data_IF_214985481551
#
_entry.id   IF_214985481551
#
_cell.length_a   1.000
_cell.length_b   1.000
_cell.length_c   1.000
_cell.angle_alpha   90.00
_cell.angle_beta   90.00
_cell.angle_gamma   90.00
#
_symmetry.space_group_name_H-M   'P 1'
#
loop_
_entity.id
_entity.type
_entity.pdbx_description
1 polymer ?
#
# COMPACT_ATOMS: atom_id res chain seq x y z
N UNK A 1 3.41 46.43 11.04
CA UNK A 1 2.45 46.13 10.24
C UNK A 1 2.76 45.19 8.92
N UNK A 2 3.84 44.26 8.90
CA UNK A 2 4.21 43.23 8.12
C UNK A 2 3.94 41.99 8.80
N UNK A 3 3.77 41.89 9.93
CA UNK A 3 3.58 41.00 11.10
C UNK A 3 2.16 40.44 11.03
N UNK A 4 1.26 41.44 10.69
CA UNK A 4 -0.33 41.28 10.76
C UNK A 4 -1.24 40.88 8.96
N UNK A 5 0.19 41.38 8.24
CA UNK A 5 -0.40 41.02 6.63
C UNK A 5 0.10 39.52 6.55
N UNK A 6 1.30 38.89 7.22
CA UNK A 6 1.90 37.85 6.87
C UNK A 6 0.59 36.78 8.28
N UNK A 7 0.40 37.01 9.15
CA UNK A 7 -0.42 36.50 9.31
C UNK A 7 -2.04 36.07 9.33
N UNK A 8 -2.47 37.69 8.46
CA UNK A 8 -3.31 37.46 7.22
C UNK A 8 -3.35 36.34 6.43
N UNK A 9 -2.50 36.63 5.29
CA UNK A 9 -2.07 35.58 4.57
C UNK A 9 -2.00 33.86 4.95
N UNK A 10 -1.34 33.78 6.51
CA UNK A 10 -1.52 32.37 6.68
C UNK A 10 -3.13 31.75 7.15
N UNK A 11 -3.47 33.12 7.74
CA UNK A 11 -4.95 32.19 7.80
C UNK A 11 -5.85 32.03 6.82
N UNK A 12 -5.41 32.99 5.84
CA UNK A 12 -6.52 32.71 4.76
C UNK A 12 -6.03 31.45 3.95
N UNK A 13 -4.72 31.16 3.70
CA UNK A 13 -4.82 30.06 3.00
C UNK A 13 -5.45 28.67 4.02
N UNK A 14 -5.02 28.78 5.79
CA UNK A 14 -5.56 28.05 6.47
C UNK A 14 -7.16 27.86 6.44
N UNK A 15 -8.12 28.86 5.70
CA UNK A 15 -9.40 28.96 5.71
C UNK A 15 -9.79 28.20 4.34
N UNK A 16 -8.75 28.47 3.25
CA UNK A 16 -8.86 28.07 2.06
C UNK A 16 -9.02 26.56 1.97
N UNK A 17 -7.96 26.03 2.64
CA UNK A 17 -7.71 24.51 2.79
C UNK A 17 -8.98 23.99 4.05
N UNK A 18 -9.24 24.44 4.77
CA UNK A 18 -10.63 23.73 5.34
C UNK A 18 -11.65 23.88 4.97
N UNK A 19 -11.93 25.03 4.05
CA UNK A 19 -13.65 25.10 3.34
C UNK A 19 -13.15 24.02 1.90
N UNK A 20 -12.32 23.48 1.83
CA UNK A 20 -12.22 23.13 0.26
C UNK A 20 -12.21 21.70 0.86
N UNK A 21 -11.71 21.22 2.22
CA UNK A 21 -11.73 20.15 2.83
C UNK A 21 -13.09 19.99 3.01
N UNK A 22 -13.53 20.39 3.55
CA UNK A 22 -15.26 20.36 3.46
C UNK A 22 -16.08 19.92 1.82
N UNK A 23 -15.83 20.81 1.20
CA UNK A 23 -16.24 20.06 -0.20
C UNK A 23 -15.74 19.05 -0.50
N UNK A 24 -14.69 18.91 -0.45
CA UNK A 24 -13.75 17.34 -0.36
C UNK A 24 -14.97 16.35 -0.07
N UNK A 25 -15.23 16.25 1.33
CA UNK A 25 -16.72 15.40 1.87
C UNK A 25 -17.42 15.47 1.64
N UNK A 26 -18.45 16.65 0.85
CA UNK A 26 -19.22 16.96 0.48
C UNK A 26 -19.63 16.42 -0.92
N UNK A 27 -18.54 16.66 -2.03
CA UNK A 27 -18.68 16.26 -3.53
C UNK A 27 -17.79 15.17 -3.84
N UNK A 28 -16.83 14.94 -3.45
CA UNK A 28 -15.93 13.93 -3.66
C UNK A 28 -16.60 12.27 -3.92
N UNK A 29 -16.35 11.20 -4.67
CA UNK A 29 -16.86 10.02 -4.52
C UNK A 29 -16.29 9.22 -3.80
N UNK A 30 -17.04 8.57 -3.36
CA UNK A 30 -15.96 7.12 -2.08
C UNK A 30 -14.94 6.57 -3.23
N UNK A 31 -14.14 6.40 -2.18
CA UNK A 31 -12.63 5.81 -2.74
C UNK A 31 -13.10 4.23 -2.30
N UNK A 32 -12.25 3.74 -2.54
CA UNK A 32 -11.65 1.91 -2.16
C UNK A 32 -12.10 1.97 -0.66
N UNK A 33 -11.56 2.73 -0.08
CA UNK A 33 -11.53 1.98 1.33
C UNK A 33 -12.78 2.89 2.24
N UNK A 34 -13.66 2.34 3.19
CA UNK A 34 -14.31 2.56 3.97
C UNK A 34 -14.43 2.66 5.41
N UNK A 35 -13.32 2.35 6.11
CA UNK A 35 -12.88 2.84 7.31
C UNK A 35 -11.42 3.55 7.41
N UNK A 36 -11.43 4.47 8.30
CA UNK A 36 -12.29 4.62 9.67
C UNK A 36 -13.11 5.08 9.33
N UNK A 37 -13.20 6.25 8.72
CA UNK A 37 -14.86 6.80 8.27
C UNK A 37 -14.40 7.24 6.37
N UNK A 38 -15.65 7.11 5.50
CA UNK A 38 -15.42 7.58 4.34
C UNK A 38 -15.08 9.16 3.50
N UNK A 39 -15.36 9.95 5.39
CA UNK A 39 -15.08 11.32 5.25
C UNK A 39 -13.47 11.24 5.04
N UNK A 40 -13.11 10.72 5.62
CA UNK A 40 -11.25 10.83 5.80
C UNK A 40 -10.87 10.87 4.66
N UNK A 41 -11.02 9.35 3.54
CA UNK A 41 -10.32 9.37 2.79
C UNK A 41 -10.98 10.51 1.44
N UNK A 42 -12.31 10.68 1.46
CA UNK A 42 -12.61 12.10 0.56
C UNK A 42 -11.34 13.38 0.96
N UNK A 43 -11.53 13.40 2.13
CA UNK A 43 -10.34 14.44 2.62
C UNK A 43 -8.84 13.96 2.31
N UNK A 44 -8.32 12.87 2.31
CA UNK A 44 -6.91 12.28 2.10
C UNK A 44 -7.05 12.59 0.34
N UNK A 45 -7.90 12.14 -0.41
CA UNK A 45 -8.28 12.86 -2.25
C UNK A 45 -8.31 14.31 -2.39
N UNK A 46 -8.79 15.01 -1.44
CA UNK A 46 -8.99 16.75 -1.51
C UNK A 46 -6.94 16.98 -1.24
N UNK A 47 -6.57 16.47 -0.23
CA UNK A 47 -5.24 16.88 -0.03
C UNK A 47 -4.49 16.51 -1.33
N UNK A 48 -4.23 15.35 -1.92
CA UNK A 48 -3.90 15.00 -3.38
C UNK A 48 -4.53 15.74 -4.18
N UNK A 49 -5.27 16.56 -4.26
CA UNK A 49 -5.86 17.47 -5.19
C UNK A 49 -5.04 18.65 -4.83
N UNK A 50 -5.30 19.67 -3.44
CA UNK A 50 -4.22 20.53 -3.09
C UNK A 50 -2.67 20.18 -3.38
N UNK A 51 -2.39 19.41 -2.89
CA UNK A 51 -0.88 18.79 -3.15
C UNK A 51 -0.43 18.95 -5.04
N UNK A 52 -1.60 18.59 -5.68
CA UNK A 52 -1.19 18.40 -6.90
C UNK A 52 -1.19 19.90 -7.34
N UNK A 53 -2.63 20.86 -7.34
CA UNK A 53 -2.62 22.20 -7.45
C UNK A 53 -1.23 23.00 -7.06
N UNK A 54 -0.66 22.71 -5.67
CA UNK A 54 0.36 23.34 -5.21
C UNK A 54 1.42 23.18 -5.89
N UNK A 55 2.23 21.73 -6.65
CA UNK A 55 2.81 21.40 -7.56
C UNK A 55 2.77 21.97 -8.63
N UNK A 56 1.80 22.74 -9.04
CA UNK A 56 1.13 23.03 -10.65
C UNK A 56 1.77 24.48 -10.16
N UNK A 57 1.36 25.24 -9.10
CA UNK A 57 1.79 26.83 -8.83
C UNK A 57 3.58 26.70 -8.78
N UNK A 58 3.95 25.93 -8.08
CA UNK A 58 6.18 25.81 -7.95
C UNK A 58 6.45 25.78 -9.04
N UNK A 59 5.80 25.13 -10.49
CA UNK A 59 6.00 24.90 -11.63
C UNK A 59 5.95 26.61 -12.56
N UNK A 60 6.00 27.55 -11.99
CA UNK A 60 5.67 28.45 -12.50
C UNK A 60 6.60 29.91 -11.39
N UNK A 61 6.66 29.35 -10.07
CA UNK A 61 7.75 29.78 -9.51
C UNK A 61 9.46 29.81 -10.08
N UNK A 62 10.08 30.93 -9.58
CA UNK A 62 11.49 30.48 -9.78
C UNK A 62 12.50 30.04 -8.32
N UNK A 63 13.62 29.86 -8.82
CA UNK A 63 13.97 29.02 -7.10
C UNK A 63 14.20 29.87 -6.38
N UNK A 64 14.72 31.43 -6.73
CA UNK A 64 14.79 32.31 -5.61
C UNK A 64 13.01 32.43 -4.85
N UNK A 65 12.46 32.37 -5.35
CA UNK A 65 10.40 32.22 -4.54
C UNK A 65 10.48 31.35 -4.11
N UNK A 66 10.58 30.30 -4.39
CA UNK A 66 10.27 29.13 -4.23
C UNK A 66 11.30 29.00 -2.52
N UNK A 67 12.56 29.19 -2.37
CA UNK A 67 13.36 29.37 -1.52
C UNK A 67 12.47 30.52 -0.16
N UNK A 68 12.13 32.01 -1.09
CA UNK A 68 11.26 32.87 -0.21
C UNK A 68 10.43 32.13 0.64
N UNK A 69 9.53 31.10 -0.10
CA UNK A 69 8.38 30.48 0.37
C UNK A 69 8.90 29.30 1.01
N UNK A 70 9.76 28.98 0.94
CA UNK A 70 10.35 28.07 2.03
C UNK A 70 10.60 28.72 3.35
N UNK A 71 11.24 29.65 3.70
CA UNK A 71 12.05 30.54 4.72
C UNK A 71 10.53 30.87 5.32
N UNK A 72 9.67 31.38 4.16
CA UNK A 72 8.37 32.01 5.10
C UNK A 72 7.85 30.68 5.99
N UNK A 73 7.66 29.81 5.50
CA UNK A 73 7.41 28.46 6.08
C UNK A 73 7.85 27.87 7.63
N UNK A 74 9.27 27.88 7.20
CA UNK A 74 10.11 27.30 8.41
C UNK A 74 11.53 28.36 8.26
N UNK A 75 11.51 29.54 8.95
CA UNK A 75 12.63 30.28 9.29
C UNK A 75 14.17 29.87 8.88
N UNK A 76 14.05 29.23 10.03
CA UNK A 76 15.67 28.22 10.00
C UNK A 76 15.75 27.52 8.54
N UNK A 77 15.18 27.31 7.76
CA UNK A 77 16.04 27.16 6.80
C UNK A 77 16.85 27.89 6.15
N UNK A 78 16.99 28.75 6.16
CA UNK A 78 18.01 29.62 6.08
C UNK A 78 19.60 29.19 6.53
N UNK A 79 19.89 28.78 7.24
CA UNK A 79 20.59 28.29 8.04
C UNK A 79 20.74 26.76 7.51
N UNK A 80 19.98 25.79 6.94
CA UNK A 80 20.03 24.69 6.37
C UNK A 80 21.18 24.18 5.75
N UNK A 81 22.15 23.41 5.76
CA UNK A 81 23.28 22.98 5.33
C UNK A 81 22.91 21.37 4.53
N UNK A 82 23.26 21.72 3.51
CA UNK A 82 23.08 20.10 2.45
C UNK A 82 24.29 18.93 3.41
N UNK A 83 23.02 17.95 3.39
CA UNK A 83 23.65 16.86 4.32
C UNK A 83 24.74 16.43 3.50
N UNK A 84 24.66 15.97 2.01
CA UNK A 84 25.94 15.64 0.87
C UNK A 84 27.20 16.59 1.87
N UNK A 85 27.30 17.26 2.27
CA UNK A 85 28.71 18.38 2.82
C UNK A 85 28.51 18.34 3.57
N UNK A 86 27.77 17.64 5.02
CA UNK A 86 28.65 17.41 6.46
C UNK A 86 28.91 15.75 6.43
N UNK A 87 28.47 14.86 6.10
CA UNK A 87 28.10 13.46 6.12
C UNK A 87 29.27 12.95 5.08
N UNK A 88 29.98 12.11 5.86
CA UNK A 88 31.05 11.29 5.02
C UNK A 88 30.27 10.05 4.49
N UNK A 89 30.68 9.49 3.17
CA UNK A 89 29.80 8.53 2.79
C UNK A 89 30.49 7.44 1.83
N UNK A 90 29.69 6.14 2.19
CA UNK A 90 30.84 5.07 1.78
C UNK A 90 32.36 5.18 1.78
N UNK A 91 32.96 5.30 2.99
CA UNK A 91 34.10 5.45 3.33
C UNK A 91 34.68 3.87 3.99
N UNK A 92 35.82 3.71 3.78
CA UNK A 92 36.80 2.44 4.09
C UNK A 92 35.54 1.31 4.51
N UNK A 93 34.81 0.73 3.53
CA UNK A 93 34.08 -0.40 3.28
C UNK A 93 34.43 -1.67 3.84
N UNK A 94 35.60 -1.78 3.89
CA UNK A 94 36.41 -3.34 4.27
C UNK A 94 36.29 -3.91 5.50
N UNK A 95 36.57 -1.79 6.27
CA UNK A 95 36.86 -2.26 7.83
C UNK A 95 34.81 -2.28 8.47
N UNK A 96 34.74 -3.64 8.98
CA UNK A 96 33.76 -3.81 9.88
C UNK A 96 33.66 -4.42 10.98
N UNK A 97 33.99 -3.28 12.06
CA UNK A 97 33.64 -3.50 13.08
C UNK A 97 32.56 -3.34 13.64
N UNK A 98 32.28 -4.11 15.24
CA UNK A 98 30.97 -4.19 15.56
C UNK A 98 30.52 -2.64 15.84
N UNK A 99 31.42 -1.36 16.61
CA UNK A 99 31.07 -0.31 16.88
C UNK A 99 30.53 0.70 15.44
N UNK A 100 30.94 0.31 14.46
CA UNK A 100 30.66 0.69 13.19
C UNK A 100 29.20 -0.18 12.63
N UNK A 101 29.05 -1.33 13.01
CA UNK A 101 27.66 -1.65 12.67
C UNK A 101 26.49 -1.05 13.36
N UNK A 102 26.73 -1.20 14.98
CA UNK A 102 25.73 -0.66 15.57
C UNK A 102 25.74 0.79 15.54
N UNK A 103 26.64 1.98 14.75
CA UNK A 103 26.12 3.28 14.61
C UNK A 103 25.52 3.31 13.32
N UNK A 104 25.24 2.36 12.32
CA UNK A 104 24.44 2.25 11.37
C UNK A 104 23.01 1.65 11.48
N UNK A 105 22.94 1.69 13.03
CA UNK A 105 21.63 1.31 13.93
C UNK A 105 21.10 2.38 14.12
N UNK A 106 20.48 2.92 13.49
CA UNK A 106 19.71 4.36 13.84
C UNK A 106 18.42 4.42 13.37
N UNK A 107 18.53 5.75 12.67
CA UNK A 107 17.02 6.22 12.78
C UNK A 107 16.57 5.84 11.33
N UNK A 108 17.79 5.19 10.73
CA UNK A 108 17.23 4.86 9.04
C UNK A 108 17.55 3.43 8.51
N UNK A 109 17.73 2.75 9.30
CA UNK A 109 17.60 1.23 9.86
C UNK A 109 15.92 1.00 10.30
N UNK A 110 15.90 2.20 11.13
CA UNK A 110 14.14 1.71 11.91
C UNK A 110 13.31 2.14 10.99
N UNK A 111 13.72 3.37 10.24
CA UNK A 111 12.89 3.46 8.71
C UNK A 111 12.99 2.85 7.56
N UNK A 112 13.55 2.14 7.39
CA UNK A 112 13.76 1.11 6.52
C UNK A 112 12.75 0.08 7.13
N UNK A 113 12.97 -0.83 8.39
CA UNK A 113 12.54 -1.65 8.73
C UNK A 113 10.85 -1.49 8.62
N UNK A 114 10.66 -0.21 9.57
CA UNK A 114 9.09 -0.05 9.47
C UNK A 114 8.30 0.50 7.76
N UNK A 115 9.54 0.97 6.87
CA UNK A 115 9.05 1.64 5.97
C UNK A 115 8.48 0.21 4.87
N UNK A 116 9.22 -0.71 5.18
CA UNK A 116 9.43 -1.99 4.34
C UNK A 116 7.99 -2.80 4.91
N UNK A 117 7.60 -3.03 6.26
CA UNK A 117 6.22 -3.31 6.75
C UNK A 117 5.42 -2.59 6.37
N UNK A 118 5.37 -1.04 6.30
CA UNK A 118 3.99 -0.80 5.63
C UNK A 118 4.35 -0.46 4.20
N UNK A 119 4.94 -1.12 3.44
CA UNK A 119 5.03 -0.90 1.90
C UNK A 119 4.68 -2.61 1.55
N UNK A 120 4.65 -3.45 2.52
CA UNK A 120 4.30 -4.83 2.49
C UNK A 120 3.04 -4.77 2.98
N UNK A 121 2.36 -4.26 3.47
CA UNK A 121 1.01 -3.86 4.13
C UNK A 121 0.05 -3.46 2.97
N UNK A 122 0.61 -2.71 2.19
CA UNK A 122 0.09 -1.81 0.80
C UNK A 122 0.17 -2.94 -0.58
N UNK A 123 1.03 -3.57 -0.97
CA UNK A 123 1.45 -4.45 -2.22
C UNK A 123 1.15 -5.74 -1.60
N UNK A 124 0.90 -6.72 -0.78
CA UNK A 124 0.72 -7.65 -0.12
C UNK A 124 0.99 -9.00 -0.57
N UNK A 125 2.22 -8.74 -1.70
CA UNK A 125 3.05 -9.83 -2.24
C UNK A 125 5.01 -9.70 -1.90
N UNK A 126 5.34 -11.32 -1.51
CA UNK A 126 6.99 -11.01 -1.32
C UNK A 126 7.51 -10.68 -2.79
N UNK A 127 7.00 -11.73 -3.57
CA UNK A 127 7.85 -11.35 -4.80
C UNK A 127 7.74 -9.92 -5.26
N UNK A 128 6.62 -9.07 -5.26
CA UNK A 128 7.33 -7.57 -6.02
C UNK A 128 7.57 -6.65 -4.54
N UNK A 129 7.53 -6.82 -3.48
CA UNK A 129 8.28 -6.08 -2.41
C UNK A 129 9.76 -6.36 -2.19
N UNK A 130 10.25 -7.70 -2.21
CA UNK A 130 11.13 -8.41 -2.60
C UNK A 130 12.53 -7.38 -3.87
N UNK A 131 11.85 -7.50 -5.18
CA UNK A 131 11.59 -7.12 -6.05
C UNK A 131 11.94 -5.48 -5.86
N UNK A 132 10.86 -4.66 -5.23
CA UNK A 132 11.41 -3.43 -5.07
C UNK A 132 11.97 -2.89 -4.37
N UNK A 133 12.39 -3.93 -3.13
CA UNK A 133 13.93 -3.86 -2.85
C UNK A 133 15.27 -3.89 -2.83
N UNK A 134 15.27 -4.31 -3.91
CA UNK A 134 16.54 -5.36 -4.30
C UNK A 134 16.74 -4.01 -5.66
N UNK A 135 15.72 -3.48 -6.30
CA UNK A 135 15.49 -2.65 -7.10
C UNK A 135 15.92 -1.29 -6.68
N UNK A 136 15.20 -0.96 -5.68
CA UNK A 136 15.39 0.54 -4.86
C UNK A 136 17.80 0.54 -4.45
N UNK A 137 18.10 -0.41 -4.02
CA UNK A 137 19.46 -0.78 -3.57
C UNK A 137 20.28 -0.42 -4.92
N UNK A 138 19.28 -1.07 -6.33
CA UNK A 138 20.33 -0.93 -7.34
C UNK A 138 20.12 0.59 -7.98
N UNK A 139 18.67 1.42 -7.56
CA UNK A 139 18.70 2.65 -8.09
C UNK A 139 19.26 3.63 -7.69
N UNK A 140 20.27 3.23 -6.62
CA UNK A 140 20.86 3.83 -5.40
C UNK A 140 22.17 4.01 -6.26
N UNK A 141 22.66 2.47 -6.49
CA UNK A 141 24.09 2.51 -6.95
C UNK A 141 23.53 3.05 -8.30
N UNK A 142 22.88 3.10 -9.14
CA UNK A 142 22.79 4.34 -10.47
C UNK A 142 22.89 5.20 -10.68
N UNK A 143 22.18 6.36 -9.07
CA UNK A 143 22.14 7.34 -8.65
C UNK A 143 23.05 8.28 -8.00
N UNK A 144 23.99 7.17 -7.25
CA UNK A 144 24.74 7.48 -6.83
C UNK A 144 25.70 8.65 -6.90
N UNK A 145 26.08 9.24 -8.68
CA UNK A 145 26.79 10.33 -9.12
C UNK A 145 26.34 11.80 -8.81
N UNK A 146 24.61 11.16 -9.10
CA UNK A 146 24.15 12.91 -8.40
C UNK A 146 23.57 12.77 -7.04
N UNK A 147 23.59 11.90 -6.10
CA UNK A 147 23.07 11.62 -5.00
C UNK A 147 24.21 11.22 -4.37
N UNK A 148 25.16 11.94 -3.80
CA UNK A 148 26.48 11.34 -2.69
C UNK A 148 25.64 10.56 -1.19
N UNK A 149 24.90 10.78 -1.23
CA UNK A 149 23.80 9.94 0.26
C UNK A 149 23.35 8.28 -0.31
N UNK A 150 23.71 7.91 -1.92
CA UNK A 150 22.82 6.64 -1.99
C UNK A 150 24.49 6.05 -2.03
N UNK A 151 25.97 6.70 -1.59
CA UNK A 151 26.99 5.93 -1.92
C UNK A 151 27.16 5.40 -0.38
N UNK A 152 26.38 4.16 -0.05
CA UNK A 152 26.66 3.49 1.05
C UNK A 152 27.62 2.37 1.12
N UNK A 153 27.95 1.44 1.68
CA UNK A 153 28.82 0.34 1.66
C UNK A 153 28.21 -0.61 1.57
N UNK A 154 28.92 -1.70 0.87
CA UNK A 154 28.50 -2.85 0.52
C UNK A 154 27.64 -3.62 1.51
N UNK A 155 27.68 -3.41 2.74
CA UNK A 155 27.68 -4.56 3.80
C UNK A 155 26.58 -4.67 3.96
N UNK A 156 26.55 -2.78 4.22
CA UNK A 156 24.92 -2.12 4.43
C UNK A 156 24.17 -2.14 3.89
N UNK A 157 24.24 -2.15 2.31
CA UNK A 157 23.34 -2.50 1.16
C UNK A 157 22.62 -3.87 1.44
N UNK A 158 23.65 -4.38 1.16
CA UNK A 158 23.24 -5.97 1.23
C UNK A 158 22.53 -6.87 2.31
N UNK A 159 23.76 -6.45 3.56
CA UNK A 159 23.34 -7.08 4.87
C UNK A 159 22.26 -6.44 5.58
N UNK A 160 22.61 -5.15 5.84
CA UNK A 160 21.80 -4.26 6.93
C UNK A 160 20.52 -3.90 5.90
N UNK A 161 20.34 -3.29 5.17
CA UNK A 161 19.34 -2.90 4.31
C UNK A 161 18.31 -3.96 3.04
N UNK A 162 18.91 -4.55 2.36
CA UNK A 162 17.90 -6.04 1.92
C UNK A 162 17.88 -6.92 2.75
N UNK A 163 18.69 -7.32 3.52
CA UNK A 163 18.36 -8.96 4.36
C UNK A 163 17.49 -8.41 5.45
N UNK A 164 18.39 -7.63 6.46
CA UNK A 164 17.79 -7.52 7.93
C UNK A 164 16.73 -6.55 7.88
N UNK A 165 17.01 -5.47 7.83
CA UNK A 165 15.81 -4.39 7.89
C UNK A 165 14.23 -3.95 6.74
N UNK A 166 14.78 -4.34 5.17
CA UNK A 166 13.71 -4.32 4.55
C UNK A 166 13.11 -6.12 4.24
N UNK A 167 13.99 -6.88 4.37
CA UNK A 167 13.45 -8.33 4.30
C UNK A 167 12.71 -8.46 6.05
N UNK A 168 13.51 -8.21 7.41
CA UNK A 168 12.60 -8.24 8.34
C UNK A 168 11.41 -7.62 8.26
N UNK A 169 11.25 -5.96 7.48
CA UNK A 169 9.71 -5.16 7.58
C UNK A 169 8.62 -6.37 6.77
N UNK A 170 9.23 -6.42 5.92
CA UNK A 170 8.34 -7.11 4.27
C UNK A 170 8.06 -8.68 5.45
N UNK A 171 8.39 -9.39 5.82
CA UNK A 171 8.50 -10.57 6.89
C UNK A 171 6.98 -10.03 7.61
N UNK A 172 6.83 -9.24 8.40
CA UNK A 172 6.13 -8.30 10.01
C UNK A 172 5.29 -8.19 8.97
N UNK A 173 5.02 -7.05 7.81
CA UNK A 173 3.86 -7.03 6.80
C UNK A 173 3.35 -7.91 6.37
N UNK A 174 3.90 -9.06 5.97
CA UNK A 174 3.13 -10.07 5.22
C UNK A 174 2.51 -11.18 6.60
N UNK A 175 3.04 -10.76 7.62
CA UNK A 175 2.26 -11.70 9.10
C UNK A 175 1.24 -10.54 9.66
N UNK A 176 0.73 -9.89 9.29
CA UNK A 176 0.68 -8.94 9.38
C UNK A 176 -1.36 -9.11 8.79
N UNK A 177 -0.41 -9.09 7.21
CA UNK A 177 -1.32 -9.34 6.28
C UNK A 177 -2.36 -10.51 6.69
N UNK A 178 -1.98 -11.72 6.84
CA UNK A 178 -1.92 -13.04 7.32
C UNK A 178 -2.80 -12.72 7.98
N UNK A 179 -2.76 -12.17 9.34
CA UNK A 179 -3.40 -12.09 11.28
C UNK A 179 -4.87 -11.29 10.53
N UNK A 180 -4.86 -10.49 9.16
CA UNK A 180 -5.85 -9.52 9.01
C UNK A 180 -6.89 -10.45 7.89
N UNK A 181 -5.88 -11.42 7.03
CA UNK A 181 -7.02 -12.24 5.93
C UNK A 181 -8.08 -13.17 6.74
N UNK A 182 -7.01 -14.10 8.24
CA UNK A 182 -8.02 -15.19 8.69
C UNK A 182 -9.05 -14.39 9.76
N UNK A 183 -9.23 -13.37 9.73
CA UNK A 183 -10.37 -12.34 10.79
C UNK A 183 -11.26 -12.40 10.33
N UNK A 184 -12.29 -13.66 10.41
CA UNK A 184 -13.76 -13.45 10.32
C UNK A 184 -14.25 -11.94 11.43
N UNK A 185 -15.08 -11.28 10.44
CA UNK A 185 -15.53 -9.50 10.66
C UNK A 185 -16.91 -10.10 11.08
N UNK A 186 -17.21 -10.28 12.32
CA UNK A 186 -18.61 -9.87 12.82
C UNK A 186 -18.99 -8.79 13.02
N UNK A 187 -20.16 -8.34 12.76
CA UNK A 187 -20.56 -6.66 12.51
C UNK A 187 -21.87 -6.74 13.69
N UNK A 188 -21.10 -6.83 15.21
CA UNK A 188 -22.16 -6.79 16.33
C UNK A 188 -22.20 -5.30 16.28
N UNK A 189 -23.39 -4.78 16.58
CA UNK A 189 -24.04 -2.92 16.77
C UNK A 189 -22.94 -2.39 18.52
N UNK A 190 -22.54 -1.35 18.27
CA UNK A 190 -22.52 -0.92 19.86
C UNK A 190 -23.04 -1.30 21.00
N UNK A 191 -24.77 -0.85 20.74
CA UNK A 191 -25.81 -1.20 21.11
C UNK A 191 -25.71 -2.90 21.59
N UNK A 192 -24.91 -3.82 21.08
CA UNK A 192 -25.38 -4.95 21.38
C UNK A 192 -23.87 -5.54 22.34
N UNK A 193 -22.93 -4.71 22.58
CA UNK A 193 -21.76 -5.09 23.18
C UNK A 193 -22.15 -4.60 24.87
N UNK A 194 -22.42 -5.56 25.69
CA UNK A 194 -22.94 -4.90 26.92
C UNK A 194 -21.73 -4.32 28.08
N UNK A 195 -20.37 -4.87 27.64
CA UNK A 195 -18.96 -4.90 28.29
C UNK A 195 -18.30 -3.22 27.76
N UNK A 196 -17.25 -2.90 28.98
CA UNK A 196 -17.10 -1.91 28.66
C UNK A 196 -15.44 -1.96 27.77
N UNK A 197 -14.87 -3.49 28.13
CA UNK A 197 -14.01 -3.93 27.48
C UNK A 197 -14.33 -4.32 26.31
N UNK A 198 -15.81 -4.64 26.12
CA UNK A 198 -15.92 -5.03 24.82
C UNK A 198 -16.25 -3.69 23.94
N UNK A 199 -16.95 -2.76 24.50
CA UNK A 199 -16.92 -1.37 23.63
C UNK A 199 -15.57 -0.62 23.41
N UNK A 200 -14.52 -0.47 23.87
CA UNK A 200 -13.57 -0.10 23.79
C UNK A 200 -12.62 -1.26 23.07
N UNK A 201 -12.56 -2.49 22.62
CA UNK A 201 -11.95 -3.58 21.87
C UNK A 201 -13.17 -3.43 20.60
N UNK A 202 -14.19 -2.74 19.99
CA UNK A 202 -14.82 -2.10 19.37
C UNK A 202 -14.03 -1.12 18.96
N UNK A 203 -13.98 -0.04 19.81
CA UNK A 203 -13.37 1.12 19.03
C UNK A 203 -12.20 0.98 18.41
N UNK A 204 -11.47 0.56 18.91
CA UNK A 204 -9.82 0.16 18.65
C UNK A 204 -10.13 -0.66 17.22
N UNK A 205 -10.89 -1.36 17.11
CA UNK A 205 -10.98 -2.35 16.00
C UNK A 205 -11.79 -1.71 14.74
N UNK A 206 -12.43 -0.50 14.77
CA UNK A 206 -12.81 0.70 13.87
C UNK A 206 -11.18 1.17 13.08
N UNK A 207 -10.45 0.97 13.42
CA UNK A 207 -9.13 1.33 12.85
C UNK A 207 -8.53 0.10 12.02
N UNK A 208 -9.37 -0.72 11.95
CA UNK A 208 -8.87 -2.46 10.86
C UNK A 208 -9.84 -2.14 9.72
N UNK A 209 -8.87 -2.42 8.96
CA UNK A 209 -9.77 -2.81 7.51
C UNK A 209 -11.47 -3.17 7.86
N UNK A 210 -11.78 -2.61 7.00
CA UNK A 210 -13.57 -3.25 6.73
C UNK A 210 -13.71 -4.68 6.62
N UNK A 211 -12.77 -4.97 5.64
CA UNK A 211 -12.44 -6.38 4.73
C UNK A 211 -10.52 -6.23 4.08
N UNK A 212 -10.30 -7.10 4.49
CA UNK A 212 -9.25 -7.71 4.12
C UNK A 212 -9.18 -8.64 3.01
N UNK A 213 -8.92 -8.28 1.62
CA UNK A 213 -8.99 -9.36 0.38
C UNK A 213 -7.38 -9.79 0.76
N UNK A 214 -6.94 -11.05 -0.11
CA UNK A 214 -5.91 -11.22 -0.81
C UNK A 214 -5.75 -11.36 -2.03
N UNK A 215 -4.40 -10.52 -2.15
CA UNK A 215 -4.12 -10.14 -3.68
C UNK A 215 -3.17 -10.84 -4.02
N UNK A 216 -3.74 -11.05 -5.51
CA UNK A 216 -2.84 -11.82 -6.81
C UNK A 216 -2.60 -11.09 -7.47
N UNK A 217 -1.13 -10.60 -7.64
CA UNK A 217 -0.48 -9.79 -8.95
C UNK A 217 -0.48 -10.19 -9.81
N UNK A 218 0.36 -11.72 -9.93
CA UNK A 218 0.27 -12.33 -11.55
C UNK A 218 0.03 -13.65 -11.04
N UNK A 219 -0.53 -14.17 -12.41
CA UNK A 219 -1.00 -15.69 -12.59
C UNK A 219 -0.11 -15.89 -13.37
N UNK A 220 -0.16 -17.57 -13.87
CA UNK A 220 0.32 -18.06 -15.07
C UNK A 220 -0.44 -17.75 -16.56
N UNK A 221 -1.55 -17.25 -16.39
CA UNK A 221 -2.71 -16.98 -17.10
C UNK A 221 -2.76 -15.82 -17.81
N UNK A 222 -1.77 -14.83 -17.22
CA UNK A 222 -1.93 -13.30 -16.81
C UNK A 222 -1.64 -12.84 -18.61
N UNK A 223 -2.14 -11.62 -18.93
CA UNK A 223 -2.20 -10.94 -20.62
C UNK A 223 -0.35 -10.31 -20.19
N UNK A 224 0.31 -10.23 -21.58
CA UNK A 224 1.20 -9.33 -20.91
C UNK A 224 0.69 -8.10 -20.79
N UNK A 225 -0.35 -7.62 -21.10
CA UNK A 225 -0.77 -5.96 -20.43
C UNK A 225 -0.90 -5.84 -18.84
N UNK A 226 -0.61 -7.20 -18.52
CA UNK A 226 -0.60 -7.37 -16.99
C UNK A 226 0.81 -7.07 -16.37
N UNK A 227 1.88 -7.53 -17.33
CA UNK A 227 2.93 -7.11 -16.98
C UNK A 227 3.32 -5.91 -17.85
N UNK A 228 3.14 -5.53 -18.31
CA UNK A 228 3.56 -4.11 -18.59
C UNK A 228 2.90 -3.14 -17.42
N UNK A 229 2.05 -3.56 -17.36
CA UNK A 229 0.88 -2.85 -15.95
C UNK A 229 2.04 -3.16 -14.41
N UNK A 230 2.32 -4.00 -13.80
CA UNK A 230 3.70 -4.37 -13.04
C UNK A 230 4.56 -3.75 -13.64
N UNK A 231 5.20 -3.56 -14.74
CA UNK A 231 6.56 -2.86 -14.77
C UNK A 231 6.30 -1.89 -14.27
N UNK A 232 5.79 -0.78 -15.05
CA UNK A 232 4.81 0.43 -15.16
C UNK A 232 4.63 0.82 -13.53
N UNK A 233 4.07 -0.24 -12.54
CA UNK A 233 4.33 0.01 -11.04
C UNK A 233 5.26 0.20 -10.69
N UNK A 234 5.94 -0.47 -10.53
CA UNK A 234 7.36 -0.87 -10.14
C UNK A 234 8.19 0.89 -10.75
N UNK A 235 8.19 1.20 -11.89
CA UNK A 235 8.69 2.61 -12.42
C UNK A 235 8.21 3.28 -11.81
N UNK A 236 6.97 3.71 -11.51
CA UNK A 236 5.99 4.98 -11.06
C UNK A 236 6.74 4.69 -9.37
N UNK A 237 6.51 3.56 -8.86
CA UNK A 237 7.19 3.24 -7.59
C UNK A 237 8.37 3.73 -7.08
N UNK A 238 9.66 3.47 -7.81
CA UNK A 238 10.47 4.05 -7.89
C UNK A 238 10.77 5.49 -7.88
N UNK A 239 10.08 5.81 -8.89
CA UNK A 239 9.84 7.33 -9.64
C UNK A 239 9.51 8.00 -8.20
N UNK A 240 8.13 7.52 -7.28
CA UNK A 240 8.12 8.35 -6.27
C UNK A 240 9.24 8.55 -5.24
N UNK A 241 9.84 7.01 -4.96
CA UNK A 241 11.02 7.18 -4.00
C UNK A 241 12.05 8.17 -4.09
N UNK A 242 12.31 8.19 -5.35
CA UNK A 242 13.68 8.98 -5.96
C UNK A 242 13.22 10.45 -5.73
N UNK A 243 11.73 10.53 -5.86
CA UNK A 243 11.32 12.16 -5.50
C UNK A 243 11.85 12.87 -4.76
N UNK A 244 11.90 12.11 -3.30
CA UNK A 244 12.03 12.22 -2.05
C UNK A 244 13.03 12.58 -1.70
N UNK A 245 14.03 11.79 -2.26
CA UNK A 245 15.70 11.98 -1.86
C UNK A 245 15.87 13.53 -3.16
N UNK A 246 15.54 13.36 -4.27
CA UNK A 246 15.67 14.97 -5.01
C UNK A 246 15.45 16.41 -4.72
N UNK A 247 13.98 16.46 -4.09
CA UNK A 247 13.45 17.08 -3.47
C UNK A 247 14.23 17.84 -2.19
N UNK A 248 14.70 17.00 -1.13
CA UNK A 248 15.39 17.44 0.09
C UNK A 248 16.76 17.72 -0.30
N UNK A 249 17.43 16.88 -1.79
CA UNK A 249 18.65 17.89 -2.15
C UNK A 249 18.81 18.78 -2.91
N UNK A 250 17.85 19.31 -4.05
CA UNK A 250 17.51 20.70 -4.66
C UNK A 250 16.84 21.31 -3.27
N UNK A 251 16.33 21.26 -2.63
CA UNK A 251 15.79 22.45 -1.74
C UNK A 251 16.49 22.07 -0.49
N UNK A 252 17.26 21.64 -0.16
CA UNK A 252 18.12 21.93 0.89
C UNK A 252 17.64 21.73 2.49
N UNK A 253 17.17 20.38 2.50
CA UNK A 253 16.57 20.27 3.98
C UNK A 253 17.11 18.77 4.41
N UNK A 254 17.09 18.84 5.56
CA UNK A 254 17.63 17.34 6.19
C UNK A 254 16.44 16.21 6.36
N UNK A 255 17.12 15.27 6.42
CA UNK A 255 16.07 14.34 6.10
C UNK A 255 15.20 13.63 7.92
N UNK A 256 15.63 14.35 8.77
CA UNK A 256 15.19 15.02 10.14
C UNK A 256 14.07 16.11 9.75
N UNK A 257 14.02 16.68 8.86
CA UNK A 257 13.04 18.29 8.63
C UNK A 257 11.58 17.50 8.56
N UNK A 258 10.57 18.01 9.26
CA UNK A 258 9.13 17.93 9.12
C UNK A 258 9.03 17.37 7.48
N UNK A 259 9.39 18.86 6.69
CA UNK A 259 9.49 18.52 5.19
C UNK A 259 9.52 17.39 4.90
N UNK A 260 10.34 16.52 5.01
CA UNK A 260 10.92 15.29 4.71
C UNK A 260 9.84 13.78 5.34
N UNK A 261 10.11 13.68 6.69
CA UNK A 261 8.69 13.08 7.42
C UNK A 261 7.60 13.44 7.24
N UNK A 262 7.10 14.56 6.98
CA UNK A 262 5.78 14.89 6.50
C UNK A 262 4.92 13.98 5.24
N UNK A 263 6.16 14.59 4.25
CA UNK A 263 5.92 14.38 3.08
C UNK A 263 5.46 12.74 2.85
N UNK A 264 6.31 11.92 3.64
CA UNK A 264 6.91 10.84 3.56
C UNK A 264 5.50 9.88 3.73
N UNK A 265 4.84 10.60 4.80
CA UNK A 265 3.60 10.34 5.65
C UNK A 265 2.50 10.33 4.83
N UNK A 266 2.59 11.70 4.03
CA UNK A 266 1.66 12.02 3.05
C UNK A 266 1.23 11.30 1.78
N UNK A 267 2.44 10.73 1.31
CA UNK A 267 2.58 10.38 0.05
C UNK A 267 2.27 8.76 0.48
N UNK A 268 2.53 7.84 1.56
CA UNK A 268 2.56 6.61 2.14
C UNK A 268 0.64 6.64 2.17
N UNK A 269 0.29 7.67 2.79
CA UNK A 269 -1.36 7.66 2.94
C UNK A 269 -1.99 7.63 2.03
N UNK A 270 -1.42 8.21 0.91
CA UNK A 270 -2.51 8.25 -0.41
C UNK A 270 -1.91 7.36 -1.74
N UNK A 271 -0.79 6.27 -1.26
CA UNK A 271 -0.38 5.50 -1.57
C UNK A 271 -1.20 4.54 -1.29
N UNK A 272 -1.96 4.22 -0.46
CA UNK A 272 -2.88 3.33 -0.20
C UNK A 272 -3.95 2.80 -0.83
N UNK A 273 -4.79 4.12 -1.51
CA UNK A 273 -6.31 3.88 -2.22
C UNK A 273 -5.53 4.14 -3.85
N UNK A 274 -4.40 4.04 -3.94
CA UNK A 274 -3.71 4.15 -5.36
C UNK A 274 -3.61 3.00 -5.75
N UNK A 275 -3.06 2.51 -4.44
CA UNK A 275 -2.57 0.92 -4.88
C UNK A 275 -3.58 -0.14 -5.26
N UNK A 276 -4.51 -0.41 -4.10
CA UNK A 276 -5.47 -0.65 -4.37
C UNK A 276 -6.65 -0.51 -5.68
N UNK A 277 -6.66 0.81 -6.01
CA UNK A 277 -7.11 1.54 -7.16
C UNK A 277 -7.03 0.41 -8.61
N UNK A 278 -5.28 1.03 -8.47
CA UNK A 278 -4.17 0.13 -9.93
C UNK A 278 -3.94 -1.58 -10.06
N UNK A 279 -4.00 -1.98 -8.26
CA UNK A 279 -4.40 -3.50 -8.57
C UNK A 279 -5.61 -4.06 -9.55
N UNK A 280 -7.20 -3.38 -9.05
CA UNK A 280 -8.31 -3.69 -9.46
C UNK A 280 -8.56 -3.06 -10.85
N UNK A 281 -7.60 -2.22 -11.06
CA UNK A 281 -7.59 -1.68 -12.85
C UNK A 281 -7.08 -2.88 -13.63
N UNK A 282 -5.71 -3.25 -12.92
CA UNK A 282 -4.76 -4.19 -13.79
C UNK A 282 -5.68 -5.83 -13.94
N UNK A 283 -6.19 -5.94 -12.68
CA UNK A 283 -6.77 -7.46 -12.41
C UNK A 283 -8.16 -7.76 -13.10
N UNK A 284 -8.98 -6.38 -12.74
CA UNK A 284 -10.74 -6.70 -13.18
C UNK A 284 -10.86 -6.33 -14.42
N UNK A 285 -11.54 -7.40 -14.81
CA UNK A 285 -11.42 -7.08 -16.39
C UNK A 285 -12.69 -6.38 -16.94
N UNK A 286 -13.52 -5.59 -16.03
CA UNK A 286 -14.72 -5.16 -16.02
C UNK A 286 -14.56 -3.45 -15.54
N UNK A 287 -12.92 -3.33 -15.19
CA UNK A 287 -12.62 -2.42 -14.74
C UNK A 287 -11.87 -1.81 -15.89
N UNK A 288 -12.26 -0.48 -16.89
CA UNK A 288 -12.35 0.10 -17.97
C UNK A 288 -11.15 1.16 -18.10
N UNK A 289 -11.54 1.62 -16.41
CA UNK A 289 -10.48 3.38 -16.20
C UNK A 289 -9.92 2.75 -14.98
N UNK A 290 -8.51 4.10 -15.22
CA UNK A 290 -7.85 3.90 -13.60
C UNK A 290 -8.41 4.81 -12.80
N UNK A 291 -8.76 4.77 -11.48
CA UNK A 291 -9.31 5.59 -10.26
C UNK A 291 -8.52 6.90 -10.31
N UNK A 292 -9.86 6.98 -9.76
CA UNK A 292 -9.39 8.74 -9.72
C UNK A 292 -7.93 9.22 -8.98
N UNK A 293 -7.86 8.30 -7.75
CA UNK A 293 -6.79 8.91 -6.89
C UNK A 293 -5.79 8.13 -7.39
N UNK A 294 -5.91 7.19 -8.30
CA UNK A 294 -4.51 6.32 -8.94
C UNK A 294 -4.21 7.54 -9.98
N UNK A 295 -5.21 8.26 -10.96
CA UNK A 295 -4.69 8.91 -11.94
C UNK A 295 -4.06 10.19 -11.20
N UNK A 296 -4.53 10.68 -9.68
CA UNK A 296 -3.79 11.85 -9.50
C UNK A 296 -2.93 11.79 -8.72
N UNK A 297 -2.46 10.41 -7.73
CA UNK A 297 -1.43 10.23 -7.61
C UNK A 297 -0.02 10.00 -8.64
N UNK A 298 -0.47 9.35 -9.73
CA UNK A 298 0.42 9.80 -11.23
C UNK A 298 0.88 11.05 -11.82
N UNK A 299 -0.34 12.22 -11.92
CA UNK A 299 0.23 13.02 -12.19
C UNK A 299 0.65 13.54 -10.78
N UNK A 300 0.69 13.32 -9.48
CA UNK A 300 1.78 14.17 -8.57
C UNK A 300 3.02 13.30 -9.02
N UNK A 301 3.15 12.29 -8.92
CA UNK A 301 4.84 11.86 -9.48
C UNK A 301 5.10 12.38 -10.52
N UNK A 302 4.78 12.66 -11.38
CA UNK A 302 5.16 13.45 -13.02
C UNK A 302 5.45 14.57 -12.29
N UNK A 303 4.50 15.71 -11.52
CA UNK A 303 5.05 16.72 -11.18
C UNK A 303 6.05 17.02 -10.72
N UNK A 304 6.25 16.31 -9.26
CA UNK A 304 7.40 15.98 -8.67
C UNK A 304 8.36 15.65 -9.24
N UNK A 305 8.73 14.78 -10.38
CA UNK A 305 9.54 14.83 -11.25
C UNK A 305 10.45 15.93 -11.97
N UNK A 306 8.99 16.67 -12.49
CA UNK A 306 9.23 17.84 -13.11
C UNK A 306 9.82 18.80 -12.60
N UNK A 307 9.20 19.26 -11.25
CA UNK A 307 9.51 20.28 -10.44
C UNK A 307 11.16 19.88 -10.05
N UNK A 308 11.78 18.91 -9.76
CA UNK A 308 12.80 18.49 -9.39
C UNK A 308 13.99 18.45 -10.98
N UNK A 309 13.76 18.37 -12.22
CA UNK A 309 14.20 18.42 -13.47
C UNK A 309 14.39 20.05 -13.63
N UNK A 310 13.21 20.70 -13.09
CA UNK A 310 12.61 22.50 -13.43
C UNK A 310 14.00 23.21 -12.51
N UNK A 311 14.09 22.73 -11.14
CA UNK A 311 15.18 23.33 -9.88
C UNK A 311 16.56 22.82 -9.63
N UNK A 312 16.63 21.65 -10.17
CA UNK A 312 17.75 20.62 -10.12
C UNK A 312 19.01 20.69 -11.36
N UNK A 313 18.67 21.67 -12.35
CA UNK A 313 19.21 21.57 -14.14
C UNK A 313 20.50 21.08 -13.41
N UNK A 314 21.63 22.04 -12.98
CA UNK A 314 22.79 21.73 -12.40
C UNK A 314 23.19 20.15 -11.75
N UNK A 315 22.15 19.76 -11.06
CA UNK A 315 22.78 18.78 -10.81
C UNK A 315 22.24 17.36 -12.39
N UNK A 316 21.05 17.42 -12.88
CA UNK A 316 20.61 16.91 -13.56
C UNK A 316 21.46 17.19 -14.95
N UNK A 317 22.09 18.17 -15.14
CA UNK A 317 23.12 18.35 -16.58
C UNK A 317 24.18 17.45 -16.14
N UNK A 318 24.48 16.96 -14.72
CA UNK A 318 25.80 15.46 -14.75
C UNK A 318 25.35 14.65 -14.89
N UNK A 319 23.54 13.85 -15.35
CA UNK A 319 23.06 12.57 -15.92
C UNK A 319 23.99 11.62 -16.65
N UNK A 320 24.13 10.90 -16.67
CA UNK A 320 24.40 9.90 -17.44
C UNK A 320 23.24 9.07 -18.13
N UNK A 321 22.96 8.98 -19.23
CA UNK A 321 21.77 8.57 -19.92
C UNK A 321 21.96 7.35 -19.86
N UNK A 322 23.15 6.52 -19.95
CA UNK A 322 23.73 5.37 -20.25
C UNK A 322 23.28 4.40 -19.03
N UNK A 323 23.78 5.49 -17.78
CA UNK A 323 22.43 4.66 -16.49
C UNK A 323 21.51 4.81 -16.17
N UNK A 324 20.62 5.93 -16.72
CA UNK A 324 19.62 5.45 -16.97
C UNK A 324 18.94 4.71 -18.10
N UNK A 325 19.04 4.43 -18.91
CA UNK A 325 18.81 3.34 -19.72
C UNK A 325 19.05 1.38 -19.15
N UNK A 326 20.46 1.70 -18.43
CA UNK A 326 20.55 0.44 -17.40
C UNK A 326 19.81 0.24 -16.60
N UNK A 327 19.51 1.53 -15.99
CA UNK A 327 18.35 1.22 -14.68
C UNK A 327 17.58 0.60 -14.77
N UNK A 328 16.58 1.52 -15.96
CA UNK A 328 15.26 1.09 -16.26
C UNK A 328 15.36 -0.58 -16.87
N UNK A 329 16.22 -0.69 -17.91
CA UNK A 329 16.41 -2.22 -18.41
C UNK A 329 16.83 -3.03 -17.25
N UNK A 330 17.55 -3.11 -16.20
CA UNK A 330 17.69 -3.72 -14.92
C UNK A 330 16.24 -4.14 -14.31
N UNK A 331 15.42 -2.45 -13.72
CA UNK A 331 14.39 -2.59 -13.41
C UNK A 331 13.13 -4.15 -14.02
N UNK A 332 13.67 -3.78 -15.41
CA UNK A 332 12.62 -4.85 -16.10
C UNK A 332 12.90 -5.89 -16.41
N UNK A 333 14.39 -6.46 -16.13
CA UNK A 333 14.89 -7.52 -15.97
C UNK A 333 14.90 -8.36 -14.67
N UNK A 334 15.03 -7.90 -13.94
CA UNK A 334 14.44 -8.30 -12.12
C UNK A 334 12.85 -8.60 -12.09
N UNK A 335 12.29 -7.46 -12.65
CA UNK A 335 10.45 -7.81 -12.17
C UNK A 335 10.36 -8.95 -13.26
N UNK A 336 10.86 -8.73 -14.80
CA UNK A 336 10.57 -10.46 -15.32
C UNK A 336 11.37 -11.68 -14.39
N UNK A 337 12.29 -11.90 -14.06
CA UNK A 337 12.86 -12.84 -13.35
C UNK A 337 11.54 -13.31 -12.29
N UNK A 338 11.47 -12.31 -11.44
CA UNK A 338 10.29 -12.21 -10.13
C UNK A 338 9.22 -12.78 -10.75
N UNK A 339 8.51 -12.14 -11.74
CA UNK A 339 7.02 -12.38 -12.52
C UNK A 339 7.37 -14.17 -12.87
N UNK A 340 8.14 -14.37 -13.58
CA UNK A 340 8.78 -16.06 -14.23
C UNK A 340 8.85 -16.42 -12.72
N UNK A 341 9.44 -16.55 -11.72
CA UNK A 341 9.76 -17.00 -10.41
C UNK A 341 8.48 -17.13 -9.94
N UNK A 342 7.73 -16.36 -9.53
CA UNK A 342 6.06 -17.02 -9.19
C UNK A 342 5.46 -17.47 -9.94
N UNK A 343 5.33 -17.76 -11.51
CA UNK A 343 4.50 -18.51 -12.06
C UNK A 343 5.24 -19.86 -12.34
N UNK A 344 6.14 -20.23 -11.75
CA UNK A 344 7.10 -21.69 -11.85
C UNK A 344 7.30 -21.70 -10.63
N UNK A 345 6.93 -21.21 -9.44
CA UNK A 345 6.78 -21.87 -7.90
C UNK A 345 4.72 -22.19 -8.00
N UNK A 346 4.14 -21.28 -8.54
CA UNK A 346 2.80 -21.65 -8.52
C UNK A 346 1.99 -23.12 -9.38
N UNK A 347 3.02 -23.50 -10.60
CA UNK A 347 2.66 -24.60 -11.59
C UNK A 347 3.78 -25.48 -10.44
N UNK A 348 4.88 -25.80 -9.96
CA UNK A 348 5.49 -26.81 -8.86
C UNK A 348 4.51 -26.98 -7.45
N UNK A 349 4.36 -26.21 -6.86
CA UNK A 349 3.23 -26.22 -5.77
C UNK A 349 1.46 -26.70 -6.15
N UNK A 350 1.47 -26.17 -7.23
CA UNK A 350 0.21 -26.96 -7.73
C UNK A 350 0.41 -28.29 -8.21
N UNK A 351 1.47 -29.02 -8.68
CA UNK A 351 2.02 -30.41 -8.88
C UNK A 351 2.43 -31.36 -7.83
N UNK A 352 2.30 -30.85 -6.72
CA UNK A 352 2.56 -31.64 -5.41
C UNK A 352 1.07 -32.32 -4.55
N UNK A 353 1.10 -33.17 -4.53
CA UNK A 353 0.00 -34.43 -3.76
C UNK A 353 -0.02 -33.11 -2.75
N UNK A 354 -1.61 -32.70 -2.54
CA UNK A 354 -2.05 -32.11 -1.06
C UNK A 354 -1.87 -33.19 0.03
N UNK A 355 -0.94 -33.16 0.91
CA UNK A 355 -0.71 -33.42 2.12
C UNK A 355 -1.19 -32.55 3.08
N UNK A 356 -2.24 -33.01 3.90
CA UNK A 356 -2.93 -32.47 4.84
C UNK A 356 -3.30 -31.06 5.79
N UNK A 357 -2.24 -30.36 5.89
CA UNK A 357 -1.80 -29.71 6.31
C UNK A 357 -1.21 -28.23 5.77
N UNK A 358 -1.04 -28.03 4.55
CA UNK A 358 -0.57 -27.00 3.46
C UNK A 358 -1.78 -26.28 2.62
N UNK A 359 -3.14 -26.83 3.16
CA UNK A 359 -4.14 -26.88 2.36
C UNK A 359 -5.53 -25.18 2.50
N UNK A 360 -5.01 -24.69 3.71
CA UNK A 360 -6.12 -23.40 4.36
C UNK A 360 -5.78 -22.10 3.09
N UNK A 361 -4.13 -22.06 2.57
CA UNK A 361 -4.41 -21.15 1.73
C UNK A 361 -4.79 -21.01 0.57
N UNK A 362 -5.96 -22.14 -0.38
CA UNK A 362 -6.05 -22.03 -1.96
C UNK A 362 -7.28 -22.58 -1.85
N UNK A 363 -8.95 -21.89 -0.85
CA UNK A 363 -10.04 -22.77 -1.50
C UNK A 363 -11.18 -21.51 -1.38
N UNK A 364 -11.37 -20.39 -1.94
CA UNK A 364 -12.59 -20.44 -2.23
C UNK A 364 -12.41 -19.82 -3.17
N UNK A 365 -13.41 -20.92 -4.31
CA UNK A 365 -13.94 -21.21 -5.33
C UNK A 365 -15.74 -20.82 -4.80
N UNK A 366 -15.86 -19.48 -4.89
CA UNK A 366 -17.46 -19.25 -4.86
C UNK A 366 -17.76 -20.07 -6.33
N UNK A 367 -18.55 -21.01 -6.89
CA UNK A 367 -19.25 -21.34 -7.45
C UNK A 367 -19.69 -22.80 -6.89
N UNK A 368 -20.51 -23.06 -5.97
CA UNK A 368 -21.40 -24.32 -5.95
C UNK A 368 -22.68 -23.98 -6.87
N UNK A 369 -23.74 -24.77 -7.74
CA UNK A 369 -24.57 -25.05 -8.17
C UNK A 369 -25.65 -25.97 -7.03
N UNK A 370 -26.24 -25.24 -6.80
CA UNK A 370 -27.24 -25.92 -5.39
C UNK A 370 -27.44 -26.93 -6.67
N UNK A 371 -27.37 -28.83 -6.34
CA UNK A 371 -27.86 -29.80 -6.73
C UNK A 371 -28.87 -30.13 -5.18
N UNK A 372 -29.63 -30.11 -5.25
CA UNK A 372 -30.66 -30.71 -4.11
C UNK A 372 -30.01 -32.32 -4.98
N UNK A 373 -29.97 -33.49 -4.11
CA UNK A 373 -30.03 -34.76 -4.44
C UNK A 373 -30.49 -35.42 -3.00
N UNK A 374 -32.26 -35.30 -2.46
CA UNK A 374 -32.14 -35.86 -1.32
C UNK A 374 -32.30 -37.90 -1.82
N UNK A 375 -31.47 -38.44 -0.95
CA UNK A 375 -31.90 -39.30 -0.56
C UNK A 375 -32.16 -40.04 0.50
N UNK A 376 -33.13 -41.19 0.78
CA UNK A 376 -34.03 -41.16 2.00
C UNK A 376 -32.88 -42.05 2.66
N UNK A 377 -33.08 -41.60 4.00
CA UNK A 377 -32.40 -42.52 5.81
C UNK A 377 -33.77 -43.68 5.82
N UNK A 378 -33.04 -44.81 5.50
CA UNK A 378 -33.68 -46.10 6.16
C UNK A 378 -33.52 -46.31 7.47
N UNK A 379 -34.80 -46.83 8.31
CA UNK A 379 -34.53 -46.67 9.67
C UNK A 379 -34.14 -48.44 9.75
N UNK A 380 -33.88 -48.90 10.74
CA UNK A 380 -33.90 -50.76 10.94
C UNK A 380 -34.39 -50.99 11.37
N UNK A 381 -35.37 -52.34 10.90
CA UNK A 381 -36.44 -52.82 11.41
C UNK A 381 -36.05 -54.07 12.64
N UNK A 382 -37.15 -53.74 13.98
CA UNK A 382 -37.03 -54.86 14.72
C UNK A 382 -38.12 -55.91 14.68
N UNK A 383 -38.08 -57.29 14.21
CA UNK A 383 -39.34 -57.86 14.76
C UNK A 383 -40.01 -57.98 16.27
N UNK A 384 -41.08 -58.83 16.09
CA UNK A 384 -42.15 -58.80 17.27
C UNK A 384 -41.73 -59.99 18.06
N UNK A 385 -42.27 -60.05 19.57
CA UNK A 385 -42.99 -60.95 20.35
C UNK A 385 -43.76 -59.97 21.12
N UNK A 386 -44.84 -60.87 21.56
CA UNK A 386 -45.71 -60.90 23.00
C UNK A 386 -46.62 -60.03 23.52
N UNK A 387 -47.97 -60.21 22.76
CA UNK A 387 -49.70 -59.97 23.92
C UNK A 387 -50.13 -58.94 24.17
N UNK A 388 -50.89 -58.94 23.21
CA UNK A 388 -52.17 -58.62 24.62
C UNK A 388 -53.06 -57.27 24.74
N UNK A 389 -53.98 -56.78 24.73
CA UNK A 389 -55.33 -56.02 24.75
C UNK A 389 -56.25 -55.23 23.91
N UNK A 390 -56.75 -55.88 23.86
CA UNK A 390 -58.42 -55.09 23.45
C UNK A 390 -59.03 -53.82 22.74
N UNK A 391 -60.00 -53.75 22.12
CA UNK A 391 -60.83 -52.71 21.90
C UNK A 391 -61.14 -51.25 21.44
N UNK A 392 -61.34 -51.04 20.32
CA UNK A 392 -62.56 -50.85 20.18
C UNK A 392 -63.06 -49.90 18.91
N UNK A 393 -64.03 -50.28 18.41
CA UNK A 393 -64.56 -50.12 16.85
C UNK A 393 -65.46 -48.93 16.65
N UNK A 394 -64.79 -47.90 15.92
CA UNK A 394 -66.08 -47.60 15.10
C UNK A 394 -65.62 -46.84 13.69
N UNK A 395 -66.94 -47.05 12.85
CA UNK A 395 -66.76 -47.66 11.45
C UNK A 395 -67.20 -46.19 10.70
N UNK A 396 -66.49 -45.48 9.87
CA UNK A 396 -67.35 -44.31 9.01
C UNK A 396 -67.64 -44.80 8.02
N UNK A 397 -68.74 -44.13 7.09
CA UNK A 397 -69.12 -44.66 5.76
C UNK A 397 -69.99 -43.01 5.75
N UNK A 398 -69.43 -42.68 4.44
CA UNK A 398 -70.76 -42.38 3.39
C UNK A 398 -71.09 -40.68 3.09
N UNK A 399 -70.06 -40.33 2.21
CA UNK A 399 -70.75 -39.67 1.25
C UNK A 399 -70.93 -38.07 1.25
N UNK A 400 -70.22 -37.68 -0.02
CA UNK A 400 -70.81 -36.35 -1.27
C UNK A 400 -71.41 -34.87 -0.70
N UNK A 401 -70.70 -34.39 -1.22
CA UNK A 401 -71.27 -33.12 -1.93
C UNK A 401 -71.04 -31.74 -1.63
N UNK A 402 -70.14 -31.03 -2.77
CA UNK A 402 -70.01 -29.51 -3.61
C UNK A 402 -70.55 -28.75 -2.53
N UNK A 403 -69.44 -27.83 -2.60
CA UNK A 403 -69.32 -26.42 -3.35
C UNK A 403 -69.94 -25.27 -2.57
N UNK A 404 -69.25 -24.05 -1.97
CA UNK A 404 -69.32 -23.15 -2.80
C UNK A 404 -68.50 -21.82 -2.26
N UNK A 405 -67.78 -21.32 -3.33
CA UNK A 405 -66.69 -19.70 -3.11
C UNK A 405 -65.99 -19.77 -2.36
#
# INVERSE_FOLDING_TARGET
ENTGQEDNIWKGILSVIFFFLIISVLAFPNGPFTRPHPAIWRMVFGLSVLYFLFLVFLLFLNFEQVKAVMYWLDPNLRYATREADIMEYAVNCHLITWERILSHFDIFAFGHFWGWAMKALLIRSYGLCWTISITWELTELFFMHLLPNFAECWWDQVILDILLCNGGGILLGMVVCRFLEMRSYHWASFKDIHTTTGKIKRAVLQFTPASWIYVRWFDPKSSFQRVAGIYLFMIIWQLTELNTFFLKHIFVFQASHPLSWCRILFIGTITAPTVRQYYAYLTDTQCKRVGTQCWVFGAIAFLEASVCIKFGQDLFNKTHLLYVVLWLLSVAIITFLCLYGMVWYADYCGQREKTFSECEDSTYNTDIPWHHNDKPVEAPIKQSEGTSRRKNRHRGKVTNGVGKK
#
